data_IF_079427656298
#
_entry.id   IF_079427656298
#
_cell.length_a   1.000
_cell.length_b   1.000
_cell.length_c   1.000
_cell.angle_alpha   90.00
_cell.angle_beta   90.00
_cell.angle_gamma   90.00
#
_symmetry.space_group_name_H-M   'P 1'
#
loop_
_entity.id
_entity.type
_entity.pdbx_description
1 polymer ?
#
# COMPACT_ATOMS: atom_id res chain seq x y z
N UNK A 1 -18.21 14.53 -3.77
CA UNK A 1 -17.35 13.52 -3.11
C UNK A 1 -17.92 12.23 -4.22
N UNK A 2 -16.96 11.34 -4.33
CA UNK A 2 -17.73 10.00 -5.08
C UNK A 2 -17.43 8.67 -3.89
N UNK A 3 -17.85 7.80 -3.98
CA UNK A 3 -18.10 6.95 -2.71
C UNK A 3 -18.05 5.62 -3.83
N UNK A 4 -17.30 4.73 -3.53
CA UNK A 4 -17.32 3.46 -4.27
C UNK A 4 -17.48 2.65 -2.96
N UNK A 5 -18.49 0.83 -4.01
CA UNK A 5 -18.45 0.01 -2.66
C UNK A 5 -17.34 -1.22 -3.59
N UNK A 6 -16.73 -1.68 -2.74
CA UNK A 6 -16.04 -2.73 -2.85
C UNK A 6 -16.14 -4.43 -2.31
N UNK A 7 -16.58 -5.45 -2.64
CA UNK A 7 -17.00 -6.46 -2.04
C UNK A 7 -15.28 -7.69 -1.95
N UNK A 8 -15.27 -8.41 -1.16
CA UNK A 8 -14.47 -9.38 -1.06
C UNK A 8 -14.23 -10.56 -2.41
N UNK A 9 -13.82 -10.53 -3.02
CA UNK A 9 -13.42 -11.39 -4.35
C UNK A 9 -13.49 -10.45 -5.70
N UNK A 10 -13.66 -9.17 -5.39
CA UNK A 10 -13.26 -7.61 -6.60
C UNK A 10 -12.04 -7.48 -5.90
N UNK A 11 -11.22 -7.13 -7.49
CA UNK A 11 -9.74 -6.60 -7.00
C UNK A 11 -10.02 -4.95 -6.98
N UNK A 12 -9.42 -4.46 -6.18
CA UNK A 12 -9.36 -3.35 -5.04
C UNK A 12 -8.07 -2.83 -5.66
N UNK A 13 -7.30 -3.40 -6.76
CA UNK A 13 -6.27 -2.46 -7.62
C UNK A 13 -7.05 -1.99 -8.66
N UNK A 14 -8.30 -2.54 -9.58
CA UNK A 14 -8.67 -2.78 -10.43
C UNK A 14 -9.39 -1.21 -10.59
N UNK A 15 -10.16 -1.35 -9.06
CA UNK A 15 -11.17 -0.29 -8.97
C UNK A 15 -10.62 1.17 -8.79
N UNK A 16 -9.32 0.79 -7.92
CA UNK A 16 -8.46 1.91 -7.89
C UNK A 16 -7.60 2.37 -9.12
N UNK A 17 -7.36 1.97 -10.04
CA UNK A 17 -6.91 2.06 -11.32
C UNK A 17 -7.71 2.71 -12.25
N UNK A 18 -8.88 2.27 -12.22
CA UNK A 18 -10.35 2.87 -12.79
C UNK A 18 -10.60 3.95 -12.26
N UNK A 19 -10.40 4.81 -11.57
CA UNK A 19 -10.61 5.75 -10.69
C UNK A 19 -10.50 7.52 -11.82
N UNK A 20 -11.64 8.09 -12.08
CA UNK A 20 -11.47 9.42 -12.96
C UNK A 20 -9.84 10.19 -12.48
N UNK A 21 -8.95 10.45 -13.41
CA UNK A 21 -8.08 11.56 -12.80
C UNK A 21 -7.61 12.56 -12.54
N UNK A 22 -8.80 13.18 -11.70
CA UNK A 22 -9.23 14.63 -11.14
C UNK A 22 -9.05 14.43 -9.66
N UNK A 23 -9.08 15.65 -9.16
CA UNK A 23 -8.56 15.87 -7.92
C UNK A 23 -9.77 15.99 -6.84
N UNK A 24 -10.55 15.48 -7.39
CA UNK A 24 -12.39 15.38 -6.26
C UNK A 24 -11.85 13.93 -5.36
N UNK A 25 -12.43 14.19 -3.80
CA UNK A 25 -12.52 13.11 -3.11
C UNK A 25 -12.90 11.62 -3.41
N UNK A 26 -12.49 10.95 -3.26
CA UNK A 26 -12.67 9.67 -3.68
C UNK A 26 -12.88 9.02 -2.28
N UNK A 27 -13.82 8.14 -1.44
CA UNK A 27 -13.80 7.10 -0.62
C UNK A 27 -14.09 5.64 -1.31
N UNK A 28 -13.17 4.68 -0.94
CA UNK A 28 -13.07 3.46 -1.37
C UNK A 28 -13.53 2.72 0.18
N UNK A 29 -15.12 2.05 0.06
CA UNK A 29 -15.60 1.96 1.43
C UNK A 29 -15.17 0.19 0.84
N UNK A 30 -14.80 -0.92 2.03
CA UNK A 30 -14.49 -2.44 1.77
C UNK A 30 -15.46 -3.10 2.66
N UNK A 31 -16.56 -3.80 2.03
CA UNK A 31 -17.30 -4.28 3.06
C UNK A 31 -16.16 -5.30 3.46
N UNK A 32 -16.72 -5.78 4.92
CA UNK A 32 -16.53 -6.77 5.88
C UNK A 32 -15.72 -8.29 5.05
N UNK A 33 -14.34 -8.37 5.31
CA UNK A 33 -13.70 -10.14 4.45
C UNK A 33 -11.82 -9.46 4.06
N UNK A 34 -11.59 -10.40 3.57
CA UNK A 34 -9.63 -10.41 3.44
C UNK A 34 -10.12 -10.19 1.54
N UNK A 35 -8.76 -8.94 1.59
CA UNK A 35 -9.16 -8.85 0.10
C UNK A 35 -6.98 -9.33 0.24
N UNK A 36 -7.02 -10.15 -0.72
CA UNK A 36 -5.32 -10.62 -0.87
C UNK A 36 -4.91 -10.05 -2.15
N UNK A 37 -4.23 -8.97 -2.04
CA UNK A 37 -3.53 -7.98 -2.90
C UNK A 37 -2.98 -7.40 -2.58
N UNK A 38 -1.92 -7.20 -3.31
CA UNK A 38 -0.79 -6.20 -3.70
C UNK A 38 -0.95 -4.75 -3.99
N UNK A 39 -1.55 -3.76 -3.06
CA UNK A 39 -1.69 -2.35 -3.52
C UNK A 39 -1.21 -1.23 -3.92
N UNK A 40 -0.81 -0.48 -4.65
CA UNK A 40 -0.55 0.80 -4.83
C UNK A 40 -1.59 1.56 -5.45
N UNK A 41 -1.36 3.12 -4.28
CA UNK A 41 -2.32 3.79 -4.65
C UNK A 41 -1.68 5.28 -4.68
N UNK A 42 -1.45 5.93 -5.77
CA UNK A 42 -0.87 6.92 -6.33
C UNK A 42 -2.09 7.89 -6.76
N UNK A 43 -3.38 7.81 -6.86
CA UNK A 43 -3.95 8.91 -6.69
C UNK A 43 -4.37 9.34 -5.48
N UNK A 44 -4.32 11.22 -5.48
CA UNK A 44 -4.73 12.24 -4.55
C UNK A 44 -5.66 11.53 -3.74
N UNK A 45 -6.21 12.52 -2.64
CA UNK A 45 -7.21 12.78 -2.09
C UNK A 45 -8.80 11.37 -2.37
N UNK A 46 -7.62 10.46 -1.95
CA UNK A 46 -8.50 9.08 -1.75
C UNK A 46 -8.24 8.25 -0.49
N UNK A 47 -9.22 7.68 -0.29
CA UNK A 47 -9.59 7.38 1.34
C UNK A 47 -10.02 6.18 1.29
N UNK A 48 -9.23 4.74 1.81
CA UNK A 48 -9.72 3.99 1.54
C UNK A 48 -10.08 3.13 3.13
N UNK A 49 -10.94 2.99 3.45
CA UNK A 49 -12.07 2.53 4.35
C UNK A 49 -12.70 1.06 4.62
N UNK A 50 -12.58 0.24 5.48
CA UNK A 50 -13.31 -1.01 5.67
C UNK A 50 -14.42 -0.41 6.53
N UNK A 51 -14.93 -1.47 7.49
CA UNK A 51 -15.91 -1.53 8.34
C UNK A 51 -15.58 -1.12 9.35
N UNK A 52 -14.69 -2.15 9.55
CA UNK A 52 -13.61 -2.15 11.35
C UNK A 52 -12.57 -2.92 10.55
N UNK A 53 -11.25 -2.48 11.71
CA UNK A 53 -9.91 -3.44 11.33
C UNK A 53 -10.37 -5.27 11.51
N UNK A 54 -10.83 -5.28 12.67
CA UNK A 54 -11.59 -6.79 13.12
C UNK A 54 -12.22 -7.21 11.76
N UNK A 55 -12.76 -6.61 11.08
CA UNK A 55 -13.59 -7.25 10.31
C UNK A 55 -12.84 -7.23 8.28
N UNK A 56 -12.45 -6.38 8.21
CA UNK A 56 -11.60 -5.87 6.92
C UNK A 56 -10.51 -6.23 6.48
N UNK A 57 -9.65 -6.43 6.12
CA UNK A 57 -8.33 -6.51 6.03
C UNK A 57 -7.92 -7.27 4.40
N UNK A 58 -6.61 -6.04 4.32
CA UNK A 58 -5.64 -6.01 3.05
C UNK A 58 -4.52 -7.26 2.91
N UNK A 59 -3.98 -7.74 2.69
CA UNK A 59 -3.62 -8.71 2.95
C UNK A 59 -1.86 -8.91 2.07
N UNK A 60 -1.08 -9.10 1.76
CA UNK A 60 0.01 -10.14 1.04
C UNK A 60 1.11 -11.01 1.76
N UNK A 61 2.32 -11.11 0.84
CA UNK A 61 3.11 -12.10 1.32
C UNK A 61 4.64 -11.86 1.20
N UNK A 62 5.19 -10.96 0.29
CA UNK A 62 5.99 -10.37 -0.31
C UNK A 62 7.27 -9.72 1.11
N UNK A 63 8.51 -10.58 1.18
CA UNK A 63 9.86 -10.93 1.77
C UNK A 63 10.76 -10.16 1.08
N UNK A 64 11.17 -9.24 1.47
CA UNK A 64 13.23 -9.10 0.95
C UNK A 64 13.65 -9.55 0.70
N UNK A 65 13.94 -10.56 1.55
CA UNK A 65 14.56 -11.64 0.80
C UNK A 65 14.11 -13.01 -0.18
N UNK A 66 12.94 -12.73 -0.98
CA UNK A 66 12.80 -13.67 -1.41
C UNK A 66 13.50 -13.57 -2.84
N UNK A 67 13.51 -14.51 -4.16
CA UNK A 67 14.56 -14.22 -4.90
C UNK A 67 13.96 -14.42 -6.13
N UNK A 68 13.68 -13.61 -6.64
CA UNK A 68 12.75 -12.91 -8.25
C UNK A 68 13.31 -13.92 -9.55
N UNK A 69 12.33 -13.86 -10.33
CA UNK A 69 13.23 -14.31 -11.51
C UNK A 69 14.15 -14.09 -12.21
N UNK A 70 14.67 -12.58 -12.05
CA UNK A 70 16.34 -12.16 -12.15
C UNK A 70 17.12 -12.78 -11.90
N UNK A 71 16.57 -13.75 -10.26
CA UNK A 71 17.57 -14.03 -9.53
C UNK A 71 18.80 -13.36 -8.40
N UNK A 72 17.42 -11.93 -8.35
CA UNK A 72 17.96 -10.98 -7.37
C UNK A 72 17.18 -10.92 -6.29
N UNK A 73 17.85 -10.67 -4.92
CA UNK A 73 16.32 -10.34 -3.85
C UNK A 73 15.42 -9.51 -3.87
N UNK A 74 14.47 -9.35 -3.52
CA UNK A 74 13.32 -8.51 -3.73
C UNK A 74 13.38 -7.25 -3.12
N UNK A 75 14.16 -7.56 -2.47
CA UNK A 75 14.60 -5.93 -1.45
C UNK A 75 13.40 -5.76 -0.46
N UNK A 76 13.65 -4.67 0.51
CA UNK A 76 12.70 -4.05 1.45
C UNK A 76 11.53 -2.90 1.00
N UNK A 77 11.67 -2.33 0.22
CA UNK A 77 11.07 -1.02 -1.01
C UNK A 77 9.71 -1.53 -1.70
N UNK A 78 10.17 -3.23 -1.99
CA UNK A 78 9.43 -3.55 -2.66
C UNK A 78 8.33 -5.17 -1.99
N UNK A 79 8.47 -4.58 -0.88
CA UNK A 79 7.51 -6.00 -0.04
C UNK A 79 5.97 -5.39 0.60
N UNK A 80 6.39 -3.98 0.44
CA UNK A 80 4.72 -3.32 1.07
C UNK A 80 3.21 -4.11 0.26
N UNK A 81 2.37 -4.44 1.45
CA UNK A 81 1.56 -5.00 0.86
C UNK A 81 0.47 -3.87 0.22
N UNK A 82 0.50 -2.34 1.29
CA UNK A 82 -0.10 -0.94 0.26
C UNK A 82 0.93 -0.34 0.40
N UNK A 83 0.99 0.25 -0.63
CA UNK A 83 2.16 1.67 -1.21
C UNK A 83 1.05 2.60 -1.03
N UNK A 84 1.14 4.17 -0.37
CA UNK A 84 0.66 4.74 -0.77
C UNK A 84 1.64 5.66 -1.25
N UNK A 85 1.85 6.22 -2.48
CA UNK A 85 2.03 7.40 -3.08
C UNK A 85 1.08 8.52 -3.70
N UNK A 86 1.24 9.56 -3.12
CA UNK A 86 -0.18 9.88 -3.17
C UNK A 86 -0.54 11.09 -2.10
N UNK A 87 -1.00 12.54 -2.46
CA UNK A 87 -1.09 13.53 -1.32
C UNK A 87 -1.92 13.34 -0.62
N UNK A 88 -2.95 13.77 0.55
CA UNK A 88 -3.91 13.31 1.07
C UNK A 88 -4.68 12.84 1.40
N UNK A 89 -4.08 11.20 1.41
CA UNK A 89 -4.80 9.90 1.11
C UNK A 89 -4.92 9.50 2.76
N UNK A 90 -5.75 8.57 2.69
CA UNK A 90 -6.39 7.91 3.97
C UNK A 90 -6.89 6.58 4.47
N UNK A 91 -6.49 6.09 5.38
CA UNK A 91 -6.60 5.04 5.92
C UNK A 91 -7.47 4.77 6.74
N UNK A 92 -8.98 3.92 6.93
CA UNK A 92 -9.61 3.94 8.38
C UNK A 92 -10.25 2.38 8.52
N UNK A 93 -10.38 1.89 9.46
CA UNK A 93 -10.78 0.93 9.84
C UNK A 93 -10.37 -0.41 9.18
N UNK A 94 -8.91 -0.34 8.77
CA UNK A 94 -8.85 -1.45 8.45
C UNK A 94 -7.60 -2.37 8.82
N UNK A 95 -7.42 -3.15 8.49
CA UNK A 95 -6.11 -4.47 8.92
C UNK A 95 -5.38 -4.07 7.81
N UNK A 96 -3.76 -3.91 7.53
CA UNK A 96 -2.90 -4.09 6.71
C UNK A 96 -2.38 -5.05 6.74
N UNK A 97 -2.37 -6.07 6.48
CA UNK A 97 -0.96 -7.02 6.64
C UNK A 97 0.00 -7.50 5.43
N UNK A 98 1.04 -7.63 6.03
CA UNK A 98 2.12 -9.04 5.29
C UNK A 98 2.30 -9.85 6.36
N UNK A 99 1.81 -10.74 5.53
CA UNK A 99 2.12 -12.28 5.90
C UNK A 99 3.29 -13.09 5.68
N UNK A 100 4.17 -12.18 5.33
CA UNK A 100 5.95 -13.34 4.93
C UNK A 100 5.89 -13.62 6.31
N UNK A 101 6.74 -14.42 6.74
CA UNK A 101 6.83 -14.84 7.43
C UNK A 101 7.58 -16.84 7.32
N UNK A 102 8.62 -16.81 8.35
CA UNK A 102 9.27 -16.64 9.58
C UNK A 102 10.56 -15.79 8.76
N UNK A 103 10.54 -14.52 9.71
CA UNK A 103 11.48 -13.42 9.65
C UNK A 103 12.59 -13.59 8.91
N UNK A 104 12.99 -14.59 9.98
CA UNK A 104 14.63 -14.97 9.10
C UNK A 104 14.43 -15.22 7.84
N UNK A 105 13.78 -15.83 7.27
CA UNK A 105 13.59 -16.33 5.67
C UNK A 105 13.74 -15.51 5.29
N UNK A 106 12.31 -14.82 5.30
CA UNK A 106 12.00 -13.61 4.40
C UNK A 106 12.82 -12.49 4.73
N UNK A 107 13.05 -11.79 5.97
CA UNK A 107 13.45 -10.92 5.80
C UNK A 107 12.53 -9.16 6.33
N UNK A 108 12.73 -8.39 5.91
CA UNK A 108 12.03 -7.24 5.64
C UNK A 108 10.64 -7.28 5.02
N UNK A 109 9.32 -7.76 5.85
CA UNK A 109 8.05 -7.51 5.20
C UNK A 109 7.38 -6.39 5.87
N UNK A 110 7.16 -5.14 4.88
CA UNK A 110 6.18 -3.61 4.90
C UNK A 110 5.32 -4.59 4.85
N UNK A 111 4.32 -4.04 5.83
CA UNK A 111 2.50 -3.82 5.41
C UNK A 111 2.04 -2.64 4.83
N UNK A 112 3.07 -1.40 5.21
CA UNK A 112 2.35 -0.34 4.64
C UNK A 112 3.74 0.88 4.53
N UNK A 113 3.90 1.44 3.13
CA UNK A 113 5.05 2.22 2.97
C UNK A 113 3.82 3.38 2.27
N UNK A 114 4.37 4.67 2.86
CA UNK A 114 3.58 5.96 2.82
C UNK A 114 4.52 6.70 1.88
N UNK A 115 4.55 7.19 0.66
CA UNK A 115 5.58 8.22 0.49
C UNK A 115 4.44 9.43 -0.04
N UNK A 116 4.03 10.23 0.59
CA UNK A 116 2.92 11.46 0.16
C UNK A 116 2.73 12.02 1.67
N UNK A 117 2.39 13.59 1.21
CA UNK A 117 2.50 14.41 2.18
C UNK A 117 0.76 14.08 2.59
N UNK A 118 0.27 14.59 4.09
CA UNK A 118 -0.98 14.47 4.51
C UNK A 118 -1.64 12.85 4.38
N UNK A 119 -1.06 12.54 4.87
CA UNK A 119 -2.10 10.75 5.03
C UNK A 119 -2.51 10.59 6.45
N UNK A 120 -3.36 10.38 6.21
CA UNK A 120 -3.97 9.80 7.66
C UNK A 120 -4.16 8.59 8.00
N UNK A 121 -4.05 8.04 9.09
CA UNK A 121 -4.15 6.38 9.22
C UNK A 121 -5.23 6.58 10.63
N UNK A 122 -6.47 6.27 10.48
CA UNK A 122 -6.78 5.59 11.71
C UNK A 122 -7.92 4.99 11.99
N UNK A 123 -7.79 3.97 13.33
CA UNK A 123 -8.62 3.22 13.29
C UNK A 123 -8.09 1.90 12.91
N UNK A 124 -6.97 2.05 12.43
CA UNK A 124 -6.24 0.28 11.79
C UNK A 124 -5.42 -0.25 12.62
N UNK A 125 -5.39 -1.14 11.82
CA UNK A 125 -3.99 -2.20 12.32
C UNK A 125 -3.20 -2.66 11.35
N UNK A 126 -1.77 -2.46 11.40
CA UNK A 126 -0.63 -2.92 10.81
C UNK A 126 0.03 -4.21 11.62
N UNK A 127 0.11 -5.08 10.53
CA UNK A 127 1.00 -6.35 10.81
C UNK A 127 1.53 -7.21 10.19
N UNK A 128 3.02 -7.56 10.35
CA UNK A 128 3.88 -7.62 10.07
C UNK A 128 4.81 -8.22 10.73
N UNK A 129 6.23 -9.20 10.47
CA UNK A 129 6.73 -9.89 11.24
C UNK A 129 8.07 -8.77 11.13
N UNK A 130 8.60 -7.67 10.35
CA UNK A 130 9.52 -6.85 10.47
C UNK A 130 9.65 -5.42 9.77
N UNK A 131 9.58 -4.28 9.99
CA UNK A 131 9.90 -2.85 9.46
C UNK A 131 7.95 -2.85 8.79
N UNK A 132 7.59 -2.98 9.95
CA UNK A 132 5.82 -3.02 9.77
C UNK A 132 5.34 -1.71 8.91
N UNK A 133 5.86 -0.84 9.33
CA UNK A 133 5.68 1.06 8.67
C UNK A 133 6.66 1.44 8.26
N UNK A 134 7.28 1.67 7.02
CA UNK A 134 7.40 2.76 6.75
C UNK A 134 7.52 3.96 5.89
N UNK A 135 7.75 5.09 6.36
CA UNK A 135 7.32 6.56 6.08
C UNK A 135 8.52 6.83 5.11
N UNK A 136 8.16 7.30 4.07
CA UNK A 136 8.90 8.04 3.27
C UNK A 136 9.21 9.26 3.43
N UNK A 137 10.39 10.35 2.85
CA UNK A 137 10.73 11.13 1.83
C UNK A 137 11.37 9.60 1.33
N UNK A 138 11.97 8.74 -0.01
CA UNK A 138 12.22 8.55 -0.63
C UNK A 138 13.84 9.15 -0.96
N UNK A 139 14.79 7.92 -0.85
CA UNK A 139 16.26 9.05 -1.33
C UNK A 139 15.82 9.34 -2.63
N UNK A 140 16.64 10.76 -3.58
CA UNK A 140 16.81 11.28 -4.24
C UNK A 140 17.05 10.33 -5.85
N UNK A 141 17.63 9.50 -5.30
CA UNK A 141 17.95 7.88 -6.37
C UNK A 141 17.46 6.90 -5.87
N UNK A 142 17.44 6.26 -7.09
CA UNK A 142 17.03 4.45 -6.94
C UNK A 142 18.26 4.13 -6.27
N UNK A 143 17.94 3.44 -4.73
CA UNK A 143 19.15 2.65 -4.14
C UNK A 143 18.95 0.82 -4.90
N UNK A 144 17.74 0.51 -5.23
CA UNK A 144 17.40 -0.45 -5.94
C UNK A 144 16.94 -0.78 -7.00
N UNK A 145 17.07 -0.99 -8.18
CA UNK A 145 16.46 -1.48 -9.22
C UNK A 145 15.23 -1.82 -9.22
N UNK A 146 14.14 -1.18 -9.96
CA UNK A 146 12.78 -1.75 -9.89
C UNK A 146 12.56 -1.88 -7.67
N UNK A 147 12.59 -0.65 -7.49
CA UNK A 147 12.47 -0.67 -5.96
C UNK A 147 10.94 -0.99 -5.44
N UNK A 148 9.90 -0.54 -6.02
CA UNK A 148 8.86 -0.60 -6.08
C UNK A 148 7.98 -1.64 -6.74
N UNK A 149 6.18 -1.27 -5.90
CA UNK A 149 5.16 -2.59 -7.09
C UNK A 149 4.99 -1.96 -8.27
N UNK A 150 5.38 -2.76 -9.25
CA UNK A 150 5.49 -2.61 -10.84
C UNK A 150 6.40 -2.33 -11.57
N UNK A 151 6.05 -1.46 -12.75
CA UNK A 151 6.86 -0.61 -13.63
C UNK A 151 7.68 0.37 -13.45
N UNK A 152 6.45 0.83 -12.91
CA UNK A 152 6.58 2.36 -12.73
C UNK A 152 7.22 2.81 -11.46
N UNK A 153 8.92 2.91 -10.89
CA UNK A 153 9.07 3.13 -10.19
C UNK A 153 9.06 4.18 -8.96
N UNK A 154 9.87 5.45 -9.54
CA UNK A 154 10.24 6.73 -8.94
C UNK A 154 8.82 7.72 -9.90
N UNK A 155 7.59 7.71 -9.34
CA UNK A 155 6.84 8.65 -9.75
C UNK A 155 7.40 9.87 -9.10
N UNK A 156 7.29 10.99 -9.91
CA UNK A 156 8.03 12.38 -10.00
C UNK A 156 6.68 12.52 -8.35
N UNK A 157 7.96 12.96 -7.19
CA UNK A 157 6.95 13.44 -5.82
C UNK A 157 6.11 14.41 -5.95
N UNK A 158 5.12 14.44 -5.25
CA UNK A 158 4.05 15.63 -5.30
C UNK A 158 4.88 16.56 -4.75
N UNK A 159 5.09 17.85 -5.09
CA UNK A 159 5.79 19.01 -4.45
C UNK A 159 4.64 18.86 -2.78
N UNK A 160 5.67 19.15 -2.33
CA UNK A 160 5.28 19.45 -0.60
C UNK A 160 4.98 20.98 -0.57
N UNK A 161 3.66 21.22 0.30
CA UNK A 161 3.52 22.83 0.34
C UNK A 161 4.46 23.19 0.81
N UNK A 162 5.49 23.93 0.63
CA UNK A 162 5.77 25.24 1.28
C UNK A 162 4.13 25.82 2.80
#
# INVERSE_FOLDING_TARGET
MLLIQVAPGQSLQTVIDALPADNQPVTIHLAPGVYEEKIALRRPRTCIEGESAETTRVTWHDGAAEILPDGKKRGTFRTATLLVNARDCALRNVTVENSAYPREQVGQALALYVDGDGFCCEDCTLKSCQDTLFTAPLPPREIQKDGFIGPTQFLPRIPQRQ
#
